data_IF_571955545560
#
_entry.id   IF_571955545560
#
_cell.length_a   1.000
_cell.length_b   1.000
_cell.length_c   1.000
_cell.angle_alpha   90.00
_cell.angle_beta   90.00
_cell.angle_gamma   90.00
#
_symmetry.space_group_name_H-M   'P 1'
#
loop_
_entity.id
_entity.type
_entity.pdbx_description
1 polymer ?
#
# COMPACT_ATOMS: atom_id res chain seq x y z
N UNK A 1 -20.00 -67.64 -23.62
CA UNK A 1 -18.76 -67.74 -24.56
C UNK A 1 -17.44 -66.53 -24.63
N UNK A 2 -16.56 -66.61 -24.43
CA UNK A 2 -15.12 -65.91 -23.89
C UNK A 2 -15.55 -64.50 -22.96
N UNK A 3 -14.41 -64.69 -22.24
CA UNK A 3 -13.03 -65.66 -22.00
C UNK A 3 -11.96 -64.50 -21.12
N UNK A 4 -11.78 -65.05 -19.74
CA UNK A 4 -10.63 -64.95 -19.01
C UNK A 4 -9.15 -64.85 -19.24
N UNK A 5 -8.29 -64.05 -18.93
CA UNK A 5 -6.73 -63.94 -19.10
C UNK A 5 -6.34 -62.61 -19.40
N UNK A 6 -5.28 -61.90 -19.04
CA UNK A 6 -4.11 -62.32 -18.61
C UNK A 6 -3.34 -61.53 -17.97
N UNK A 7 -2.77 -62.24 -16.58
CA UNK A 7 -1.40 -61.77 -15.59
C UNK A 7 -0.16 -61.61 -16.50
N UNK A 8 0.73 -60.46 -16.40
CA UNK A 8 2.17 -60.53 -16.16
C UNK A 8 2.56 -59.04 -16.04
N UNK A 9 3.21 -58.05 -15.14
CA UNK A 9 4.56 -58.76 -14.13
C UNK A 9 5.77 -57.88 -14.64
N UNK A 10 5.86 -56.83 -13.99
CA UNK A 10 6.93 -56.24 -13.95
C UNK A 10 7.17 -55.60 -12.61
N UNK A 11 7.88 -55.93 -11.80
CA UNK A 11 8.50 -55.54 -11.14
C UNK A 11 10.21 -54.78 -11.52
N UNK A 12 10.05 -53.62 -10.98
CA UNK A 12 11.57 -53.21 -11.28
C UNK A 12 11.81 -51.82 -9.87
N UNK A 13 12.68 -52.14 -9.15
CA UNK A 13 12.51 -51.62 -7.95
C UNK A 13 13.66 -50.40 -8.33
N UNK A 14 13.65 -49.10 -7.48
CA UNK A 14 13.94 -47.85 -7.66
C UNK A 14 13.89 -46.76 -6.13
N UNK A 15 14.48 -47.41 -5.46
CA UNK A 15 15.37 -46.79 -4.28
C UNK A 15 15.79 -45.73 -4.39
N UNK A 16 14.63 -44.59 -4.20
CA UNK A 16 15.44 -43.23 -4.39
C UNK A 16 15.80 -43.01 -2.69
N UNK A 17 17.11 -42.99 -2.76
CA UNK A 17 18.07 -42.59 -1.15
C UNK A 17 17.78 -41.23 -1.21
N UNK A 18 17.34 -41.10 0.40
CA UNK A 18 16.98 -40.03 1.30
C UNK A 18 18.72 -39.05 1.64
N UNK A 19 19.16 -38.21 0.78
CA UNK A 19 20.11 -37.38 0.72
C UNK A 19 19.74 -36.16 1.74
N UNK A 20 19.81 -36.57 3.23
CA UNK A 20 19.77 -35.74 4.13
C UNK A 20 21.02 -34.66 4.26
N UNK A 21 20.94 -33.21 3.77
CA UNK A 21 21.69 -32.14 4.08
C UNK A 21 21.73 -31.68 5.50
N UNK A 22 22.63 -31.92 6.85
CA UNK A 22 22.21 -30.75 7.77
C UNK A 22 21.93 -29.59 7.55
N UNK A 23 21.37 -29.26 8.38
CA UNK A 23 20.78 -27.61 8.17
C UNK A 23 21.79 -26.90 9.25
N UNK A 24 22.46 -25.64 9.07
CA UNK A 24 23.47 -24.93 9.56
C UNK A 24 22.63 -24.17 10.59
N UNK A 25 22.93 -24.39 11.39
CA UNK A 25 22.08 -23.76 12.61
C UNK A 25 22.71 -22.04 13.18
N UNK A 26 22.48 -21.45 12.37
CA UNK A 26 23.02 -20.50 12.80
C UNK A 26 21.99 -19.47 14.16
N UNK A 27 22.68 -19.94 14.89
CA UNK A 27 22.87 -19.13 16.16
C UNK A 27 23.30 -17.41 15.90
N UNK A 28 22.03 -16.50 16.78
CA UNK A 28 22.21 -15.15 16.49
C UNK A 28 21.89 -15.08 18.46
N UNK A 29 22.99 -14.59 18.91
CA UNK A 29 22.59 -14.50 20.07
C UNK A 29 22.37 -12.69 20.34
N UNK A 30 21.45 -12.28 21.08
CA UNK A 30 21.14 -11.30 21.88
C UNK A 30 22.22 -10.31 21.75
N UNK A 31 21.49 -8.70 20.82
CA UNK A 31 21.79 -7.85 21.16
C UNK A 31 20.65 -6.79 21.77
N UNK A 32 20.92 -7.24 23.27
CA UNK A 32 20.38 -5.80 24.13
C UNK A 32 20.61 -4.55 23.71
N UNK A 33 19.48 -3.58 23.50
CA UNK A 33 19.81 -1.91 23.35
C UNK A 33 19.12 -1.64 24.42
N UNK A 34 20.54 -1.04 25.58
CA UNK A 34 20.65 -0.60 26.65
C UNK A 34 19.75 0.73 26.47
N UNK A 35 18.77 0.92 27.01
CA UNK A 35 17.86 2.14 26.86
C UNK A 35 17.56 2.78 28.78
N UNK A 36 18.64 3.40 29.00
CA UNK A 36 18.51 4.47 29.96
C UNK A 36 19.33 5.77 30.14
N UNK A 37 18.88 6.96 29.99
CA UNK A 37 19.47 7.69 31.03
C UNK A 37 19.55 9.00 30.69
N UNK A 38 18.39 9.91 30.12
CA UNK A 38 18.41 11.42 30.33
C UNK A 38 17.59 11.59 31.71
N UNK A 39 17.93 12.13 32.96
CA UNK A 39 16.83 12.76 33.89
C UNK A 39 17.55 14.24 33.86
N UNK A 40 16.49 14.85 33.88
CA UNK A 40 16.24 16.47 34.79
C UNK A 40 17.69 17.23 34.59
N UNK A 41 17.23 18.42 34.27
CA UNK A 41 17.83 19.77 34.75
C UNK A 41 16.57 20.81 34.20
N UNK A 42 15.72 21.44 35.56
CA UNK A 42 15.92 21.86 36.57
C UNK A 42 15.35 23.08 36.54
N UNK A 43 14.25 23.52 37.23
CA UNK A 43 13.66 25.06 37.46
C UNK A 43 14.52 25.91 37.63
N UNK A 44 14.41 27.24 37.19
CA UNK A 44 15.30 28.46 37.65
C UNK A 44 14.05 29.38 37.34
N UNK A 45 13.75 30.35 38.03
CA UNK A 45 12.67 31.51 38.11
C UNK A 45 13.14 32.55 38.48
N UNK A 46 13.76 33.65 37.61
CA UNK A 46 13.86 34.55 38.50
C UNK A 46 12.88 36.06 37.33
N UNK A 47 12.22 36.97 37.93
CA UNK A 47 11.44 37.72 37.59
C UNK A 47 12.39 39.41 37.33
N UNK A 48 11.93 40.20 36.03
CA UNK A 48 12.35 41.52 36.25
C UNK A 48 11.22 41.95 35.20
N UNK A 49 10.40 42.70 35.94
CA UNK A 49 9.34 43.63 35.54
C UNK A 49 9.24 44.88 34.19
N UNK A 50 7.99 45.20 34.25
CA UNK A 50 7.87 46.21 32.84
C UNK A 50 7.97 47.47 32.73
N UNK A 51 9.04 47.84 31.62
CA UNK A 51 9.41 49.57 31.56
C UNK A 51 8.37 49.75 30.52
N UNK A 52 7.38 51.08 31.07
CA UNK A 52 6.68 52.38 30.86
C UNK A 52 7.40 53.19 29.64
N UNK A 53 6.14 53.24 28.71
CA UNK A 53 6.01 54.38 27.25
C UNK A 53 6.15 55.63 28.10
N UNK A 54 6.88 56.65 27.45
CA UNK A 54 6.00 58.18 27.44
C UNK A 54 6.14 59.38 26.05
N UNK A 55 5.99 60.26 25.56
CA UNK A 55 5.72 60.24 24.52
C UNK A 55 5.73 61.72 24.08
N UNK A 56 5.75 62.16 22.83
CA UNK A 56 5.57 63.39 22.49
C UNK A 56 6.45 64.08 21.83
N UNK A 57 6.68 64.81 20.59
CA UNK A 57 7.00 65.85 20.20
C UNK A 57 6.17 66.21 18.68
N UNK A 58 4.82 66.79 18.61
CA UNK A 58 4.48 67.32 17.22
C UNK A 58 5.16 68.62 17.04
N UNK A 59 5.59 69.15 15.46
CA UNK A 59 4.92 70.74 14.97
C UNK A 59 4.79 70.91 14.19
N UNK A 60 3.86 71.98 14.35
CA UNK A 60 2.88 72.94 13.13
C UNK A 60 3.11 73.42 12.08
N UNK A 61 2.71 73.26 11.15
CA UNK A 61 2.52 74.16 9.91
C UNK A 61 2.18 75.47 9.90
N UNK A 62 2.69 76.17 9.19
CA UNK A 62 1.31 77.73 8.83
C UNK A 62 1.05 77.70 7.34
N UNK A 63 -0.29 77.84 7.16
CA UNK A 63 -0.31 77.98 5.47
C UNK A 63 -0.25 79.57 5.78
N UNK A 64 -0.32 79.87 4.21
CA UNK A 64 -0.74 80.82 3.91
C UNK A 64 -1.18 80.63 1.83
N UNK A 65 -2.03 81.45 1.84
CA UNK A 65 -3.81 81.16 0.72
C UNK A 65 -2.86 82.11 -0.20
N UNK A 66 -3.35 81.58 -1.67
CA UNK A 66 -4.08 82.31 -2.65
C UNK A 66 -4.14 81.91 -3.54
N UNK A 67 -5.31 82.01 -4.41
CA UNK A 67 -5.62 81.26 -5.25
C UNK A 67 -5.63 81.64 -6.76
N UNK A 68 -4.97 81.03 -7.85
CA UNK A 68 -6.17 81.04 -9.32
C UNK A 68 -5.69 80.00 -10.28
N UNK A 69 -6.34 79.77 -11.25
CA UNK A 69 -6.37 78.34 -11.91
C UNK A 69 -5.24 78.82 -13.23
N UNK A 70 -4.70 77.60 -13.29
CA UNK A 70 -4.78 77.75 -14.90
C UNK A 70 -4.53 76.17 -15.06
N UNK A 71 -5.11 75.37 -15.85
CA UNK A 71 -4.56 73.52 -16.78
C UNK A 71 -3.15 74.34 -17.55
N UNK A 72 -2.34 73.00 -17.46
CA UNK A 72 -1.78 72.31 -18.23
C UNK A 72 -0.84 71.16 -18.47
N UNK A 73 -1.48 69.96 -19.29
CA UNK A 73 -0.74 68.23 -18.50
C UNK A 73 0.43 67.93 -18.59
N UNK A 74 1.04 67.23 -18.18
CA UNK A 74 1.83 65.99 -18.57
C UNK A 74 3.03 66.04 -17.62
N UNK A 75 3.05 65.38 -16.54
CA UNK A 75 4.07 64.78 -15.56
C UNK A 75 5.19 64.24 -15.88
N UNK A 76 6.41 65.50 -15.92
CA UNK A 76 8.01 65.08 -15.08
C UNK A 76 8.18 63.36 -15.08
N UNK A 77 9.01 62.96 -15.61
CA UNK A 77 9.92 61.44 -15.24
C UNK A 77 10.57 61.20 -13.78
N UNK A 78 10.60 60.92 -12.76
CA UNK A 78 11.51 60.55 -11.45
C UNK A 78 10.31 60.23 -10.86
N UNK A 79 10.67 58.62 -10.84
CA UNK A 79 9.58 57.48 -10.01
C UNK A 79 10.41 56.28 -9.33
N UNK A 80 11.40 56.30 -8.33
CA UNK A 80 11.39 54.66 -7.76
C UNK A 80 12.02 53.64 -8.17
N UNK A 81 13.12 53.54 -7.84
CA UNK A 81 14.14 52.24 -7.56
C UNK A 81 12.89 51.22 -7.37
N UNK A 82 12.13 50.95 -8.00
CA UNK A 82 11.31 49.33 -8.27
C UNK A 82 12.69 48.05 -8.79
N UNK A 83 13.04 47.96 -7.16
CA UNK A 83 13.83 46.87 -7.27
C UNK A 83 12.59 45.84 -7.33
N UNK A 84 12.80 44.35 -8.34
CA UNK A 84 11.65 43.83 -8.66
C UNK A 84 11.10 42.97 -7.66
N UNK A 85 10.82 43.23 -7.24
CA UNK A 85 9.73 42.01 -5.90
C UNK A 85 9.67 41.17 -6.52
N UNK A 86 9.15 40.89 -7.99
CA UNK A 86 8.95 39.60 -9.17
C UNK A 86 10.15 39.08 -9.33
N UNK A 87 11.38 39.10 -7.94
CA UNK A 87 12.02 37.81 -8.38
C UNK A 87 11.82 37.26 -7.09
N UNK A 88 10.46 37.06 -6.49
CA UNK A 88 10.03 36.07 -4.99
C UNK A 88 9.59 34.70 -5.91
N UNK A 89 11.01 34.05 -6.27
CA UNK A 89 10.72 32.67 -6.51
C UNK A 89 9.69 31.77 -6.04
N UNK A 90 9.14 31.75 -6.93
CA UNK A 90 7.72 30.79 -6.62
C UNK A 90 7.78 29.29 -6.12
N UNK A 91 8.38 29.30 -4.67
CA UNK A 91 8.36 27.43 -3.95
C UNK A 91 7.42 27.36 -4.27
N UNK A 92 7.33 26.74 -5.77
CA UNK A 92 6.07 25.77 -6.07
C UNK A 92 5.81 24.50 -5.43
N UNK A 93 5.19 24.04 -4.63
CA UNK A 93 5.41 23.26 -3.56
C UNK A 93 4.85 21.82 -4.59
N UNK A 94 5.73 21.39 -4.19
CA UNK A 94 6.13 19.83 -4.75
C UNK A 94 4.44 18.97 -4.99
N UNK A 95 4.49 18.57 -6.19
CA UNK A 95 3.28 17.68 -6.57
C UNK A 95 3.26 16.59 -5.46
N UNK A 96 1.62 16.04 -5.32
CA UNK A 96 1.44 15.08 -4.42
C UNK A 96 1.14 13.38 -5.05
N UNK A 97 1.63 12.51 -4.73
CA UNK A 97 1.23 11.15 -5.01
C UNK A 97 0.22 10.61 -4.12
N UNK A 98 -0.82 9.92 -4.45
CA UNK A 98 -1.96 8.98 -3.83
C UNK A 98 -1.29 8.08 -3.92
N UNK A 99 -1.06 7.06 -2.36
CA UNK A 99 -0.52 6.03 -2.40
C UNK A 99 -1.56 4.92 -2.50
N UNK A 100 -2.65 5.15 -1.96
CA UNK A 100 -3.60 4.46 -2.35
C UNK A 100 -4.14 4.32 -3.71
N UNK A 101 -4.11 4.79 -4.66
CA UNK A 101 -4.27 5.30 -5.91
C UNK A 101 -3.61 4.64 -7.04
N UNK A 102 -2.07 4.59 -6.20
CA UNK A 102 -0.80 3.90 -6.73
C UNK A 102 -0.91 2.44 -6.40
N UNK A 103 -0.87 2.05 -5.29
CA UNK A 103 -1.18 0.69 -5.00
C UNK A 103 -2.43 -0.10 -5.64
N UNK A 104 -3.71 0.73 -6.01
CA UNK A 104 -4.62 0.12 -6.53
C UNK A 104 -4.11 0.23 -8.01
N UNK A 105 -3.72 0.70 -8.86
CA UNK A 105 -3.09 0.40 -10.20
C UNK A 105 -2.10 -0.91 -10.45
N UNK A 106 -1.12 -0.56 -9.18
CA UNK A 106 -0.27 -1.57 -9.35
C UNK A 106 -0.56 -3.19 -9.40
N UNK A 107 -1.66 -3.17 -8.28
CA UNK A 107 -2.69 -4.34 -8.45
C UNK A 107 -3.48 -4.34 -9.62
N UNK A 108 -4.10 -3.93 -10.39
CA UNK A 108 -5.11 -4.07 -10.77
C UNK A 108 -4.42 -3.99 -12.57
N UNK A 109 -3.81 -3.12 -12.62
CA UNK A 109 -2.79 -2.67 -14.24
C UNK A 109 -1.98 -4.24 -15.07
N UNK A 110 -1.41 -4.63 -14.30
CA UNK A 110 -0.44 -5.76 -14.59
C UNK A 110 -1.23 -7.29 -14.41
N UNK A 111 -2.59 -7.02 -14.23
CA UNK A 111 -3.57 -7.82 -14.70
C UNK A 111 -4.32 -7.75 -15.69
N UNK A 112 -4.44 -6.82 -16.54
CA UNK A 112 -5.20 -6.37 -17.37
C UNK A 112 -4.34 -6.97 -18.93
N UNK A 113 -5.68 -7.16 -19.61
CA UNK A 113 -5.39 -7.99 -20.45
C UNK A 113 -4.82 -6.53 -22.07
N UNK A 114 -5.21 -5.14 -21.41
CA UNK A 114 -5.40 -4.34 -22.40
C UNK A 114 -4.59 -2.99 -21.28
N UNK A 115 -4.76 -1.75 -21.95
CA UNK A 115 -3.74 -0.61 -21.29
C UNK A 115 -4.54 0.04 -20.33
N UNK A 116 -5.64 -0.26 -20.26
CA UNK A 116 -6.86 0.48 -19.71
C UNK A 116 -6.29 1.28 -18.28
N UNK A 117 -5.89 2.57 -18.23
CA UNK A 117 -5.85 3.30 -16.56
C UNK A 117 -6.85 2.75 -15.85
N UNK A 118 -5.87 2.82 -14.77
CA UNK A 118 -7.04 2.25 -13.03
C UNK A 118 -7.35 3.89 -13.03
N UNK A 119 -8.77 4.31 -13.00
CA UNK A 119 -9.52 5.36 -12.75
C UNK A 119 -8.77 6.00 -11.55
N UNK A 120 -8.03 7.00 -12.05
CA UNK A 120 -7.60 8.27 -10.43
C UNK A 120 -6.33 8.11 -9.84
N UNK A 121 -5.72 7.01 -10.74
CA UNK A 121 -4.22 7.03 -10.79
C UNK A 121 -3.30 7.55 -11.54
N UNK A 122 -3.86 7.89 -12.73
CA UNK A 122 -2.88 8.15 -14.22
C UNK A 122 -2.02 9.63 -13.47
N UNK A 123 -2.66 10.54 -12.70
CA UNK A 123 -1.52 11.49 -12.20
C UNK A 123 -0.44 11.11 -11.10
N UNK A 124 -0.73 10.27 -10.27
CA UNK A 124 0.37 9.70 -9.45
C UNK A 124 1.20 8.69 -9.78
N UNK A 125 0.64 7.75 -10.79
CA UNK A 125 1.88 6.91 -11.83
C UNK A 125 2.68 7.56 -12.70
N UNK A 126 2.12 8.51 -13.23
CA UNK A 126 3.03 9.37 -14.12
C UNK A 126 4.08 9.55 -13.38
N UNK A 127 4.07 10.71 -12.05
CA UNK A 127 5.10 10.87 -11.25
C UNK A 127 5.95 9.88 -10.97
N UNK A 128 5.24 8.72 -10.49
CA UNK A 128 6.43 7.21 -10.25
C UNK A 128 7.21 6.71 -11.29
N UNK A 129 6.53 6.77 -12.55
CA UNK A 129 7.52 6.64 -13.11
C UNK A 129 8.20 7.59 -14.19
N UNK A 130 8.14 8.56 -14.42
CA UNK A 130 9.37 9.87 -14.13
C UNK A 130 10.36 9.80 -13.08
N UNK A 131 10.02 9.02 -11.82
CA UNK A 131 10.91 8.83 -11.05
C UNK A 131 12.09 7.81 -11.08
N UNK A 132 11.05 7.03 -11.99
CA UNK A 132 11.79 5.69 -12.22
C UNK A 132 12.96 5.92 -13.14
N UNK A 133 11.87 6.50 -14.65
CA UNK A 133 12.91 6.62 -15.28
C UNK A 133 14.01 7.86 -15.04
N UNK A 134 13.86 8.55 -14.37
CA UNK A 134 15.18 10.02 -13.90
C UNK A 134 16.56 8.89 -13.42
N UNK A 135 16.22 7.65 -13.44
CA UNK A 135 16.85 6.86 -12.35
C UNK A 135 17.67 5.56 -13.57
N UNK A 136 17.33 5.79 -14.65
CA UNK A 136 17.12 5.07 -15.71
C UNK A 136 16.69 3.26 -15.51
N UNK A 137 15.80 3.45 -14.68
CA UNK A 137 15.16 2.30 -14.64
C UNK A 137 14.43 1.67 -15.07
N UNK A 138 13.49 2.78 -15.78
CA UNK A 138 12.20 2.49 -17.09
C UNK A 138 11.95 3.47 -17.61
N UNK A 139 12.13 3.08 -19.51
CA UNK A 139 12.18 3.70 -20.75
C UNK A 139 11.04 4.60 -20.52
N UNK A 140 11.62 5.59 -21.32
CA UNK A 140 10.17 7.00 -21.94
C UNK A 140 8.95 6.63 -22.24
N UNK A 141 9.23 5.52 -22.85
CA UNK A 141 7.62 4.90 -23.73
C UNK A 141 6.84 4.79 -22.64
N UNK A 142 7.25 3.94 -21.48
CA UNK A 142 6.52 3.55 -20.15
C UNK A 142 6.22 4.60 -19.39
N UNK A 143 6.12 5.80 -19.55
CA UNK A 143 5.44 6.60 -18.64
C UNK A 143 4.35 7.39 -19.32
N UNK A 144 3.33 6.63 -18.87
CA UNK A 144 2.04 6.47 -19.72
C UNK A 144 0.86 7.14 -18.70
N UNK A 145 1.10 6.73 -17.18
CA UNK A 145 0.35 6.74 -16.50
C UNK A 145 -0.18 5.06 -16.00
N UNK A 146 0.26 4.04 -16.80
CA UNK A 146 -0.30 2.30 -16.44
C UNK A 146 0.85 1.76 -15.71
N UNK A 147 0.29 1.03 -14.33
CA UNK A 147 1.69 0.68 -13.70
C UNK A 147 1.44 -0.79 -14.21
N UNK A 148 2.19 -1.01 -15.35
CA UNK A 148 2.05 -2.53 -15.88
C UNK A 148 3.01 -3.28 -15.78
N UNK A 149 3.57 -4.53 -15.85
CA UNK A 149 4.30 -5.61 -15.56
C UNK A 149 6.11 -4.63 -15.47
N UNK A 150 5.82 -3.82 -16.81
CA UNK A 150 7.18 -2.97 -16.90
C UNK A 150 7.47 -2.12 -15.59
N UNK A 151 6.50 -1.17 -15.13
CA UNK A 151 6.44 -0.28 -14.05
C UNK A 151 6.74 -1.14 -12.82
N UNK A 152 6.23 -2.65 -12.51
CA UNK A 152 6.19 -3.49 -11.57
C UNK A 152 7.97 -3.55 -11.28
N UNK A 153 8.20 -4.11 -12.65
CA UNK A 153 9.36 -4.90 -12.35
C UNK A 153 10.72 -3.81 -12.53
N UNK A 154 10.51 -2.62 -12.85
CA UNK A 154 11.26 -1.40 -12.98
C UNK A 154 11.03 -0.47 -11.19
N UNK A 155 9.73 -0.82 -10.61
CA UNK A 155 9.93 -0.49 -9.13
C UNK A 155 10.37 -1.36 -8.01
N UNK A 156 10.58 -2.66 -8.49
CA UNK A 156 11.10 -3.83 -7.88
C UNK A 156 13.13 -3.49 -7.79
N UNK A 157 13.60 -3.71 -8.89
CA UNK A 157 15.27 -3.13 -9.31
C UNK A 157 15.18 -1.86 -8.18
N UNK A 158 14.18 -0.95 -8.22
CA UNK A 158 14.49 0.55 -7.72
C UNK A 158 14.28 0.52 -5.72
N UNK A 159 13.32 -0.79 -5.64
CA UNK A 159 13.29 -1.41 -4.03
C UNK A 159 14.45 -1.81 -3.90
N UNK A 160 15.20 -2.29 -4.86
CA UNK A 160 16.36 -3.36 -4.45
C UNK A 160 17.63 -2.57 -4.46
N UNK A 161 17.43 -1.42 -5.20
CA UNK A 161 18.59 -0.32 -5.01
C UNK A 161 19.17 0.36 -3.70
N UNK A 162 17.42 0.51 -3.02
CA UNK A 162 17.16 0.82 -1.82
C UNK A 162 17.84 0.05 -0.51
N UNK A 163 18.44 -1.27 -0.85
CA UNK A 163 18.96 -2.61 -0.44
C UNK A 163 17.75 -3.29 0.51
N UNK A 164 16.50 -3.18 -0.04
CA UNK A 164 15.27 -3.55 0.42
C UNK A 164 15.24 -5.11 -0.47
N UNK A 165 14.79 -6.22 0.22
CA UNK A 165 14.50 -7.70 -0.14
C UNK A 165 13.21 -8.23 0.38
N UNK A 166 12.78 -9.57 -0.36
CA UNK A 166 11.76 -10.33 0.18
C UNK A 166 10.61 -9.22 -0.23
N UNK A 167 9.57 -8.97 0.65
CA UNK A 167 8.36 -8.63 0.54
C UNK A 167 8.56 -6.91 -0.31
N UNK A 168 9.72 -6.62 0.91
CA UNK A 168 9.68 -4.94 0.98
C UNK A 168 10.19 -4.42 -1.04
N UNK A 169 10.98 -5.35 -1.71
CA UNK A 169 11.34 -5.47 -3.04
C UNK A 169 10.21 -6.96 -4.03
N UNK A 170 9.31 -6.40 -4.01
CA UNK A 170 8.10 -7.11 -5.18
C UNK A 170 7.77 -6.68 -5.78
N UNK A 171 8.01 -4.81 -6.29
CA UNK A 171 7.53 -4.24 -7.04
C UNK A 171 6.15 -3.28 -6.66
N UNK A 172 5.70 -3.63 -5.42
CA UNK A 172 4.51 -3.24 -5.09
C UNK A 172 4.89 -2.02 -4.31
N UNK A 173 4.16 -0.53 -4.54
CA UNK A 173 4.50 0.55 -3.54
C UNK A 173 4.47 0.45 -2.44
N UNK A 174 5.30 0.12 -1.56
CA UNK A 174 5.42 0.66 0.15
C UNK A 174 5.79 2.13 0.32
N UNK A 175 5.32 2.35 1.58
CA UNK A 175 5.53 3.53 2.77
C UNK A 175 6.81 3.98 2.32
N UNK A 176 7.92 2.75 2.71
CA UNK A 176 9.33 3.78 2.57
C UNK A 176 9.54 3.96 1.60
N UNK A 177 9.41 3.01 -0.12
CA UNK A 177 10.29 3.02 -1.14
C UNK A 177 9.63 4.01 -1.70
N UNK A 178 8.22 4.75 -1.59
CA UNK A 178 7.57 5.48 -2.20
C UNK A 178 7.32 6.84 -1.67
N UNK A 179 8.21 7.01 -0.65
CA UNK A 179 8.53 8.21 0.39
C UNK A 179 9.84 8.82 -0.39
N UNK A 180 10.63 7.73 -0.16
CA UNK A 180 12.21 7.96 -0.65
C UNK A 180 12.48 8.19 -2.34
N UNK A 181 10.97 7.80 -3.12
CA UNK A 181 11.46 8.04 -4.52
C UNK A 181 11.02 9.44 -4.68
N UNK A 182 9.96 9.93 -3.98
CA UNK A 182 9.64 11.29 -3.82
C UNK A 182 10.31 12.43 -3.23
N UNK A 183 11.46 11.70 -2.52
CA UNK A 183 12.31 13.11 -2.16
C UNK A 183 12.62 14.05 -3.20
N UNK A 184 12.39 15.03 -2.52
CA UNK A 184 12.75 16.68 -3.51
C UNK A 184 11.92 16.34 -4.93
N UNK A 185 10.60 15.87 -4.98
CA UNK A 185 10.04 15.26 -6.09
C UNK A 185 8.44 15.11 -6.15
N UNK A 186 7.70 14.94 -5.00
CA UNK A 186 6.93 15.00 -4.88
C UNK A 186 6.62 14.16 -3.32
N UNK A 187 5.57 14.63 -2.89
CA UNK A 187 4.83 14.55 -1.31
C UNK A 187 3.87 12.87 -1.54
N UNK A 188 4.24 11.87 -0.68
CA UNK A 188 2.82 11.39 -0.47
C UNK A 188 2.29 11.69 0.53
N UNK A 189 1.05 11.12 -0.02
CA UNK A 189 -0.47 11.33 0.69
C UNK A 189 -1.24 9.91 0.79
N UNK A 190 -1.95 9.71 1.07
CA UNK A 190 -3.17 8.41 1.49
C UNK A 190 -2.34 7.50 1.88
N UNK A 191 -1.68 7.45 2.87
CA UNK A 191 -0.42 6.77 3.36
C UNK A 191 -1.14 5.30 3.30
N UNK A 192 -0.65 4.11 3.09
CA UNK A 192 -1.20 2.60 3.60
C UNK A 192 -0.22 2.22 4.87
N UNK A 193 -0.39 1.97 6.05
CA UNK A 193 0.41 1.09 6.79
C UNK A 193 -0.69 -0.24 7.15
N UNK A 194 0.36 -1.25 6.75
CA UNK A 194 -0.28 -2.30 7.38
C UNK A 194 -0.33 -2.63 9.01
N UNK A 195 0.67 -1.84 9.69
CA UNK A 195 1.40 -1.82 10.57
C UNK A 195 1.61 -2.91 10.98
N UNK A 196 2.00 -3.47 12.26
CA UNK A 196 2.67 -4.56 12.85
C UNK A 196 1.75 -6.05 13.02
N UNK A 197 2.86 -6.78 13.05
CA UNK A 197 2.19 -8.17 13.30
C UNK A 197 2.13 -8.90 14.34
N UNK A 198 0.94 -9.13 14.16
CA UNK A 198 0.14 -9.49 15.51
C UNK A 198 -0.62 -11.20 15.44
N UNK A 199 -0.55 -12.08 16.55
CA UNK A 199 -1.01 -12.99 16.57
C UNK A 199 -2.43 -12.93 16.81
N UNK A 200 -3.35 -14.15 16.15
CA UNK A 200 -4.89 -14.13 16.03
C UNK A 200 -4.56 -15.18 16.09
N UNK A 201 -5.39 -15.93 17.02
CA UNK A 201 -6.24 -17.81 17.22
C UNK A 201 -4.69 -18.45 16.88
N UNK A 202 -3.55 -18.14 17.51
CA UNK A 202 -2.23 -19.17 17.05
C UNK A 202 -1.46 -18.72 15.60
N UNK A 203 -2.64 -17.98 14.62
CA UNK A 203 -1.74 -17.23 13.53
C UNK A 203 -1.07 -16.12 13.73
N UNK A 204 -0.60 -15.72 12.37
CA UNK A 204 0.48 -14.62 12.34
C UNK A 204 -0.70 -13.67 11.05
N UNK A 205 -1.02 -12.21 11.71
CA UNK A 205 -1.90 -11.26 10.85
C UNK A 205 -0.90 -10.04 10.85
N UNK A 206 -1.09 -8.95 10.34
CA UNK A 206 -0.98 -7.71 10.95
C UNK A 206 -2.20 -6.68 11.20
N UNK A 207 -1.84 -6.05 11.91
CA UNK A 207 -2.65 -4.97 12.72
C UNK A 207 -4.19 -4.76 11.83
N UNK A 208 -3.73 -4.58 10.28
CA UNK A 208 -4.82 -3.86 9.63
C UNK A 208 -5.74 -4.93 9.34
N UNK A 209 -5.10 -6.33 8.60
CA UNK A 209 -6.15 -7.83 8.64
C UNK A 209 -6.89 -8.28 9.70
N UNK A 210 -6.38 -7.62 11.27
CA UNK A 210 -6.96 -7.77 12.04
C UNK A 210 -7.97 -7.28 12.14
N UNK A 211 -7.84 -5.82 12.09
CA UNK A 211 -9.25 -4.71 11.97
C UNK A 211 -10.03 -4.90 11.01
N UNK A 212 -10.05 -5.73 9.56
CA UNK A 212 -10.61 -5.93 8.84
C UNK A 212 -11.42 -6.99 9.02
N UNK A 213 -11.02 -7.81 9.83
CA UNK A 213 -11.52 -9.10 10.38
C UNK A 213 -12.60 -9.18 11.48
N UNK A 214 -12.07 -7.74 12.47
CA UNK A 214 -13.34 -7.58 13.36
C UNK A 214 -14.50 -7.09 12.77
N UNK A 215 -14.22 -6.09 12.00
CA UNK A 215 -15.19 -5.31 10.99
C UNK A 215 -16.00 -6.54 10.65
N UNK A 216 -15.75 -6.92 9.97
CA UNK A 216 -16.55 -8.46 9.06
C UNK A 216 -17.17 -8.98 9.84
N UNK A 217 -16.97 -9.61 11.30
CA UNK A 217 -17.57 -10.16 12.41
C UNK A 217 -18.81 -9.08 13.12
N UNK A 218 -18.13 -8.07 12.79
CA UNK A 218 -19.07 -6.48 13.28
C UNK A 218 -20.20 -7.15 12.45
N UNK A 219 -20.34 -6.43 11.63
CA UNK A 219 -21.19 -6.97 10.24
C UNK A 219 -21.73 -8.03 9.99
N UNK A 220 -21.04 -9.03 10.28
CA UNK A 220 -22.02 -10.49 10.20
C UNK A 220 -22.54 -11.22 11.95
N UNK A 221 -22.60 -10.36 12.64
CA UNK A 221 -22.72 -10.42 14.17
C UNK A 221 -22.28 -12.19 14.73
N UNK A 222 -21.30 -12.30 14.06
CA UNK A 222 -20.16 -13.94 14.21
C UNK A 222 -18.88 -13.51 14.47
N UNK A 223 -18.20 -14.79 15.10
CA UNK A 223 -16.95 -14.89 15.01
C UNK A 223 -16.18 -15.85 13.98
N UNK A 224 -14.87 -15.04 13.50
CA UNK A 224 -14.56 -16.01 12.64
C UNK A 224 -13.13 -16.72 12.85
N UNK A 225 -13.28 -18.22 12.83
CA UNK A 225 -11.95 -18.56 12.76
C UNK A 225 -10.71 -19.21 12.02
N UNK A 226 -9.45 -18.71 12.12
CA UNK A 226 -8.92 -18.67 11.22
C UNK A 226 -8.38 -20.28 11.41
N UNK A 227 -8.06 -20.61 9.82
CA UNK A 227 -7.53 -21.98 9.17
C UNK A 227 -6.19 -21.63 9.09
N UNK A 228 -5.74 -20.55 8.77
CA UNK A 228 -4.42 -20.14 8.15
C UNK A 228 -4.03 -18.49 8.26
N UNK A 229 -3.15 -18.38 8.61
CA UNK A 229 -2.53 -16.71 9.28
C UNK A 229 -2.06 -15.96 7.31
N UNK A 230 -1.78 -15.49 8.05
CA UNK A 230 -0.29 -14.21 6.77
C UNK A 230 1.24 -14.28 7.66
N UNK A 231 2.23 -14.40 6.49
CA UNK A 231 3.51 -14.41 6.48
C UNK A 231 3.82 -16.16 7.05
N UNK A 232 3.39 -17.04 6.18
CA UNK A 232 3.63 -18.36 6.36
C UNK A 232 4.48 -18.76 4.90
N UNK A 233 5.28 -18.48 4.88
CA UNK A 233 6.20 -18.88 3.68
C UNK A 233 6.42 -20.64 3.52
N UNK A 234 5.69 -21.54 2.58
CA UNK A 234 6.21 -22.86 2.77
C UNK A 234 5.41 -23.63 3.78
N UNK A 235 4.60 -22.92 4.25
CA UNK A 235 3.66 -23.66 5.45
C UNK A 235 2.21 -24.43 4.91
N UNK A 236 2.13 -24.20 3.74
CA UNK A 236 1.10 -24.83 2.93
C UNK A 236 1.59 -24.56 1.00
N UNK A 237 1.85 -25.72 0.66
CA UNK A 237 2.68 -25.52 -0.71
C UNK A 237 1.39 -25.49 -1.72
N UNK A 238 0.37 -25.79 -1.16
CA UNK A 238 -1.28 -26.08 -2.29
C UNK A 238 -1.21 -24.25 -2.47
N UNK A 239 -1.09 -23.58 -1.33
CA UNK A 239 -1.66 -21.74 -1.67
C UNK A 239 -0.38 -21.30 -2.21
N UNK A 240 0.17 -22.08 -3.23
CA UNK A 240 1.15 -20.92 -4.19
C UNK A 240 1.75 -19.84 -3.83
N UNK A 241 2.23 -20.04 -2.56
CA UNK A 241 2.69 -18.28 -2.05
C UNK A 241 2.19 -17.23 -1.62
N UNK A 242 0.57 -17.64 -2.07
CA UNK A 242 -0.19 -16.11 -1.42
C UNK A 242 -0.23 -15.51 0.06
N UNK A 243 -0.11 -17.26 0.97
CA UNK A 243 0.32 -16.52 2.45
C UNK A 243 1.53 -15.72 2.78
N UNK A 244 2.52 -15.98 1.97
CA UNK A 244 4.04 -15.74 2.26
C UNK A 244 4.63 -14.18 2.81
N UNK A 245 3.23 -13.98 2.41
CA UNK A 245 3.37 -11.70 3.05
C UNK A 245 1.90 -12.21 3.85
N UNK A 246 1.70 -10.14 4.43
CA UNK A 246 0.94 -10.27 4.70
C UNK A 246 -0.20 -10.07 4.16
N UNK A 247 -2.18 -9.42 4.92
CA UNK A 247 -3.15 -9.27 4.30
C UNK A 247 -3.83 -10.52 3.48
N UNK A 248 -3.38 -11.62 4.00
CA UNK A 248 -3.87 -13.01 3.56
C UNK A 248 -4.82 -13.78 4.37
N UNK A 249 -5.72 -14.52 4.58
CA UNK A 249 -5.99 -15.43 5.47
C UNK A 249 -7.31 -16.61 5.13
N UNK A 250 -6.72 -17.57 5.84
CA UNK A 250 -7.51 -18.52 5.24
C UNK A 250 -8.89 -18.53 7.30
N UNK A 251 -10.35 -18.67 6.14
CA UNK A 251 -11.13 -18.90 7.57
C UNK A 251 -11.77 -20.34 7.41
N UNK A 252 -12.43 -20.58 8.66
CA UNK A 252 -12.56 -21.84 8.82
C UNK A 252 -14.07 -21.97 8.09
N UNK A 253 -14.34 -22.95 7.53
CA UNK A 253 -16.16 -22.86 7.48
C UNK A 253 -16.96 -24.44 8.29
N UNK A 254 -16.14 -24.70 8.96
CA UNK A 254 -16.80 -25.88 9.90
C UNK A 254 -18.03 -24.97 10.80
N UNK A 255 -19.28 -26.12 10.74
CA UNK A 255 -20.39 -25.94 10.92
C UNK A 255 -20.88 -24.64 10.36
N UNK A 256 -20.74 -24.18 8.89
CA UNK A 256 -21.41 -23.22 8.00
C UNK A 256 -22.03 -23.92 6.94
N UNK A 257 -22.96 -23.96 6.54
CA UNK A 257 -23.57 -24.00 5.50
C UNK A 257 -23.34 -22.95 4.09
N UNK A 258 -23.73 -23.18 2.72
CA UNK A 258 -23.64 -22.31 1.62
C UNK A 258 -24.37 -21.23 2.24
N UNK A 259 -25.44 -20.57 2.82
CA UNK A 259 -25.38 -19.12 3.09
C UNK A 259 -24.80 -18.20 4.07
N UNK A 260 -24.48 -19.37 5.03
CA UNK A 260 -23.33 -18.85 5.75
C UNK A 260 -22.07 -18.30 5.23
N UNK A 261 -21.59 -19.37 4.62
CA UNK A 261 -20.49 -18.79 3.54
C UNK A 261 -20.49 -17.53 3.14
N UNK A 262 -21.22 -17.60 2.00
CA UNK A 262 -21.95 -16.51 1.02
C UNK A 262 -22.17 -15.05 2.19
N UNK A 263 -22.48 -15.20 3.25
CA UNK A 263 -23.37 -14.43 3.67
C UNK A 263 -21.90 -13.97 4.71
N UNK A 264 -20.46 -14.76 5.02
CA UNK A 264 -18.65 -14.31 5.46
C UNK A 264 -18.31 -13.87 4.24
N UNK A 265 -18.41 -14.16 3.08
CA UNK A 265 -17.37 -13.39 1.95
C UNK A 265 -18.19 -12.41 1.48
N UNK A 266 -19.18 -12.08 2.21
CA UNK A 266 -19.85 -10.68 1.48
C UNK A 266 -19.88 -9.45 2.62
N UNK A 267 -19.37 -10.20 4.22
CA UNK A 267 -18.87 -9.12 4.77
C UNK A 267 -17.44 -8.88 5.20
N UNK A 268 -16.76 -9.71 4.45
CA UNK A 268 -15.40 -9.87 3.88
C UNK A 268 -15.00 -8.58 3.35
N UNK A 269 -15.86 -8.82 1.83
CA UNK A 269 -15.86 -7.77 0.80
C UNK A 269 -16.11 -6.38 1.25
N UNK A 270 -17.43 -6.47 1.96
CA UNK A 270 -17.70 -5.05 2.39
C UNK A 270 -16.28 -4.39 3.37
N UNK A 271 -15.79 -5.07 4.23
CA UNK A 271 -14.41 -4.98 4.96
C UNK A 271 -13.23 -4.85 3.96
N UNK A 272 -13.40 -4.84 2.63
CA UNK A 272 -12.41 -4.13 1.84
C UNK A 272 -11.50 -5.83 1.33
N UNK A 273 -12.07 -6.70 1.85
CA UNK A 273 -11.15 -7.76 1.29
C UNK A 273 -11.31 -7.97 -0.18
N UNK A 274 -10.60 -8.92 -0.98
CA UNK A 274 -10.88 -9.60 -1.73
C UNK A 274 -11.03 -11.52 -1.32
N UNK A 275 -12.14 -11.78 -1.67
CA UNK A 275 -12.55 -13.11 -0.64
C UNK A 275 -13.55 -14.12 -1.58
N UNK A 276 -13.03 -15.56 -0.99
CA UNK A 276 -13.96 -16.46 -2.15
C UNK A 276 -14.25 -17.60 -1.20
N UNK A 277 -15.07 -18.50 -0.93
CA UNK A 277 -15.35 -19.55 -1.00
C UNK A 277 -14.69 -20.34 -1.82
N UNK A 278 -13.91 -21.35 -1.15
CA UNK A 278 -13.07 -22.55 -2.00
C UNK A 278 -13.76 -23.57 -1.46
N UNK A 279 -13.28 -24.33 -2.60
CA UNK A 279 -14.19 -26.08 -2.72
C UNK A 279 -12.88 -26.99 -3.06
N UNK A 280 -12.77 -28.29 -2.53
CA UNK A 280 -12.19 -29.49 -3.11
C UNK A 280 -12.29 -29.43 -4.79
N UNK A 281 -13.12 -28.74 -5.77
CA UNK A 281 -13.19 -28.93 -6.47
C UNK A 281 -12.54 -28.45 -7.42
N UNK A 282 -11.91 -27.14 -6.73
CA UNK A 282 -11.32 -25.98 -7.10
C UNK A 282 -9.54 -26.28 -7.16
N UNK A 283 -8.86 -27.20 -6.14
CA UNK A 283 -7.91 -27.19 -5.94
C UNK A 283 -7.62 -28.84 -4.83
N UNK A 284 -6.63 -29.06 -4.79
CA UNK A 284 -6.40 -30.13 -3.78
C UNK A 284 -6.21 -29.35 -2.02
N UNK A 285 -7.54 -28.69 -1.80
CA UNK A 285 -7.31 -27.91 -0.31
C UNK A 285 -8.76 -28.24 0.26
N UNK A 286 -9.16 -28.32 1.20
CA UNK A 286 -10.63 -28.52 1.83
C UNK A 286 -11.46 -27.32 1.30
N UNK A 287 -12.31 -27.24 2.40
CA UNK A 287 -13.83 -25.92 1.91
C UNK A 287 -13.01 -25.01 2.85
N UNK A 288 -12.79 -23.91 2.62
CA UNK A 288 -12.63 -22.76 3.48
C UNK A 288 -13.02 -21.30 3.09
N UNK A 289 -12.60 -20.22 3.30
CA UNK A 289 -12.71 -18.64 2.79
C UNK A 289 -11.40 -18.78 2.92
N UNK A 290 -11.20 -18.20 1.70
CA UNK A 290 -9.75 -17.10 1.38
C UNK A 290 -10.08 -15.87 1.00
N UNK A 291 -9.66 -14.95 1.83
CA UNK A 291 -9.71 -13.95 1.78
C UNK A 291 -7.77 -12.83 1.63
N UNK A 292 -7.67 -11.65 1.04
CA UNK A 292 -6.93 -11.23 0.97
C UNK A 292 -7.10 -9.90 0.82
N UNK A 293 -6.27 -9.17 1.66
CA UNK A 293 -6.81 -7.05 1.85
C UNK A 293 -6.41 -6.91 1.05
N UNK A 294 -7.27 -5.98 0.02
CA UNK A 294 -7.03 -5.00 -1.33
C UNK A 294 -6.07 -3.80 -0.89
N UNK A 295 -5.02 -3.35 -0.89
CA UNK A 295 -4.07 -3.12 -0.61
C UNK A 295 -3.23 -3.02 -0.03
N UNK A 296 -3.06 -3.86 0.98
CA UNK A 296 -1.93 -4.08 1.81
C UNK A 296 -0.69 -4.54 1.42
N UNK A 297 0.36 -3.30 1.58
CA UNK A 297 1.29 -3.11 1.22
C UNK A 297 2.75 -4.22 1.77
N UNK A 298 2.19 -5.21 2.22
CA UNK A 298 3.27 -6.48 2.35
C UNK A 298 2.69 -7.81 2.03
N UNK A 299 1.58 -7.53 0.97
CA UNK A 299 1.18 -9.06 0.17
C UNK A 299 2.55 -9.50 -0.72
N UNK A 300 2.30 -10.63 -0.26
CA UNK A 300 3.00 -11.68 -1.59
C UNK A 300 2.57 -11.39 -3.17
N UNK A 301 3.51 -11.51 -3.98
CA UNK A 301 2.90 -11.44 -5.43
C UNK A 301 1.73 -11.71 -6.01
N UNK A 302 2.10 -13.34 -5.34
CA UNK A 302 0.83 -14.19 -5.78
C UNK A 302 -0.54 -13.29 -4.94
N UNK A 303 -0.26 -13.13 -3.89
CA UNK A 303 -1.61 -12.14 -2.89
C UNK A 303 -2.13 -11.37 -4.12
N UNK A 304 -1.18 -10.07 -4.54
CA UNK A 304 -1.19 -9.11 -5.22
C UNK A 304 -2.26 -9.39 -6.58
N UNK A 305 -1.75 -10.68 -7.46
CA UNK A 305 -2.44 -11.33 -8.69
C UNK A 305 -3.46 -11.11 -8.90
N UNK A 306 -4.25 -11.91 -7.20
CA UNK A 306 -5.71 -11.93 -6.66
C UNK A 306 -5.84 -11.26 -6.41
N UNK A 307 -5.72 -10.18 -5.68
CA UNK A 307 -6.34 -8.60 -5.97
C UNK A 307 -6.74 -8.34 -6.98
N UNK A 308 -5.94 -8.00 -8.21
CA UNK A 308 -5.96 -7.63 -9.51
C UNK A 308 -7.25 -8.33 -10.37
N UNK A 309 -6.92 -9.59 -9.87
CA UNK A 309 -8.04 -10.60 -10.71
C UNK A 309 -9.04 -10.27 -10.23
N UNK A 310 -9.38 -10.01 -8.61
CA UNK A 310 -10.75 -9.94 -8.12
C UNK A 310 -11.65 -8.55 -8.85
N UNK A 311 -10.88 -7.49 -8.68
CA UNK A 311 -11.08 -6.03 -9.51
C UNK A 311 -11.37 -6.16 -11.00
N UNK A 312 -11.07 -7.03 -11.59
CA UNK A 312 -11.33 -7.89 -12.86
C UNK A 312 -12.68 -8.46 -13.41
N UNK A 313 -12.96 -8.98 -12.15
CA UNK A 313 -14.07 -9.88 -12.03
C UNK A 313 -13.94 -11.41 -12.13
N UNK A 314 -12.80 -11.55 -11.45
CA UNK A 314 -12.06 -13.10 -11.54
C UNK A 314 -11.74 -13.80 -10.52
N UNK A 315 -11.78 -15.09 -10.38
CA UNK A 315 -11.57 -15.72 -9.21
C UNK A 315 -10.67 -16.22 -8.27
N UNK A 316 -9.37 -15.28 -9.11
CA UNK A 316 -7.79 -14.91 -8.32
C UNK A 316 -7.26 -16.22 -8.38
N UNK A 317 -7.53 -17.58 -8.99
CA UNK A 317 -6.97 -18.88 -9.39
C UNK A 317 -6.14 -18.76 -10.59
N UNK A 318 -5.23 -20.34 -10.69
CA UNK A 318 -4.12 -19.70 -11.88
C UNK A 318 -5.33 -19.46 -13.78
N UNK A 319 -6.02 -20.57 -13.59
CA UNK A 319 -7.02 -20.37 -14.61
C UNK A 319 -7.68 -19.45 -15.00
N UNK A 320 -8.05 -18.16 -13.81
CA UNK A 320 -8.51 -16.94 -14.29
C UNK A 320 -9.67 -16.72 -14.97
N UNK A 321 -10.68 -18.29 -14.06
CA UNK A 321 -12.44 -18.09 -14.42
C UNK A 321 -12.77 -17.16 -13.64
N UNK A 322 -14.10 -16.62 -14.03
CA UNK A 322 -15.02 -16.06 -13.73
C UNK A 322 -15.32 -15.38 -11.78
N UNK A 323 -15.48 -14.84 -11.17
CA UNK A 323 -15.53 -14.58 -10.41
C UNK A 323 -16.94 -15.11 -9.45
N UNK A 324 -17.19 -16.26 -8.56
CA UNK A 324 -18.04 -16.71 -8.42
C UNK A 324 -18.94 -16.26 -7.24
N UNK A 325 -18.49 -15.64 -6.41
CA UNK A 325 -18.29 -14.72 -4.91
C UNK A 325 -19.71 -13.82 -5.02
N UNK A 326 -20.14 -13.54 -3.89
CA UNK A 326 -21.28 -12.73 -3.77
C UNK A 326 -20.56 -11.18 -4.26
N UNK A 327 -21.66 -10.30 -4.72
CA UNK A 327 -21.40 -8.96 -5.59
C UNK A 327 -21.58 -7.99 -4.84
N UNK A 328 -20.61 -7.23 -4.51
CA UNK A 328 -20.44 -5.78 -3.71
C UNK A 328 -19.84 -5.04 -4.52
N UNK A 329 -19.91 -3.51 -4.09
CA UNK A 329 -18.98 -2.54 -4.64
C UNK A 329 -17.61 -2.80 -4.30
N UNK A 330 -16.71 -2.99 -4.85
CA UNK A 330 -15.60 -3.34 -4.72
C UNK A 330 -14.75 -1.86 -4.03
N UNK A 331 -14.30 -2.07 -2.70
CA UNK A 331 -14.09 -0.92 -2.15
C UNK A 331 -12.26 -1.28 -0.93
N UNK A 332 -11.41 -0.25 -1.40
CA UNK A 332 -10.25 -0.41 0.00
C UNK A 332 -11.03 -0.16 1.48
N UNK A 333 -10.13 -1.03 2.42
CA UNK A 333 -10.18 -0.27 3.76
C UNK A 333 -10.04 0.77 4.11
N UNK A 334 -9.56 1.45 3.47
CA UNK A 334 -9.27 3.29 3.59
C UNK A 334 -10.59 3.62 3.02
N UNK A 335 -11.22 3.07 1.72
CA UNK A 335 -12.14 3.77 1.26
C UNK A 335 -13.52 3.55 2.08
N UNK A 336 -13.65 2.30 2.83
CA UNK A 336 -14.54 1.66 3.83
C UNK A 336 -14.92 2.82 5.05
N UNK A 337 -13.18 2.84 5.80
CA UNK A 337 -13.24 3.87 6.83
C UNK A 337 -14.08 5.34 7.17
N UNK A 338 -13.17 5.93 5.64
CA UNK A 338 -14.05 7.54 5.40
C UNK A 338 -15.18 7.25 5.60
N UNK A 339 -16.25 6.62 5.60
CA UNK A 339 -17.43 6.71 5.39
C UNK A 339 -18.14 6.75 6.84
#
# INVERSE_FOLDING_TARGET
>A
MYKCSDLRGYLSDGAYARTEKPVEQADNTDLLVDTRAIRNVGFGRTGIGPQRLKPGVTMKLPSCAAALIAAVLLASLAGASRTSAAQAADVRALPSVNMEATVKAAQIDPRRPDDTLTPGAKASVLLVERALRDRRLLDAKWVDGYFGTTTVAAYAKYQKSLGLTGLDANGLPGKTSLTRLGADRFKVTNIIDPGTRVSTGGFVINTRTRSMLAEAQRLLGRDLELDQGSYNPGGDPTSAGTHDGGGVVDISVTGMNSATRTAVVRALRRAGFAAWVRSPRQGDWPWHIHAAAISDTSLSSQAQHQIGDYYLGLNGLTGRGPDDGPKVTIRTWEEYQRR
#
